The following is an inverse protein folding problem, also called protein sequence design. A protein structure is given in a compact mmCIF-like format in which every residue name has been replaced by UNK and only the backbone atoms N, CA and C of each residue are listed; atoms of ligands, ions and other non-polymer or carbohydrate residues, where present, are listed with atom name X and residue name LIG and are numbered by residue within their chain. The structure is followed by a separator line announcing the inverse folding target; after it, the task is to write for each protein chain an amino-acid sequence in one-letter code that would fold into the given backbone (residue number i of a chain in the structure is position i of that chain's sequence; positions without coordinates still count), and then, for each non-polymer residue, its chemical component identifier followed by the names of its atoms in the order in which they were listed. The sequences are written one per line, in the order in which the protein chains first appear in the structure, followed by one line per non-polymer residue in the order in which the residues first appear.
data_IF_094343207907
#
_entry.id   IF_094343207907
#
_cell.length_a   1.000
_cell.length_b   1.000
_cell.length_c   1.000
_cell.angle_alpha   90.00
_cell.angle_beta   90.00
_cell.angle_gamma   90.00
#
_symmetry.space_group_name_H-M   'P 1'
#
loop_
_entity.id
_entity.type
_entity.pdbx_description
1 polymer ?
#
# COMPACT_ATOMS: atom_id res chain seq x y z
N UNK A 1 20.07 -17.06 1.36
CA UNK A 1 21.09 -16.37 1.08
C UNK A 1 20.86 -14.67 1.39
N UNK A 2 21.74 -13.95 2.28
CA UNK A 2 20.79 -12.66 2.37
C UNK A 2 21.63 -11.69 1.70
N UNK A 3 22.54 -11.97 0.40
CA UNK A 3 23.45 -10.96 -0.04
C UNK A 3 22.73 -9.80 -0.92
N UNK A 4 21.58 -9.73 -0.72
CA UNK A 4 20.81 -8.54 -0.93
C UNK A 4 20.88 -7.35 -0.44
N UNK A 5 20.74 -7.67 1.25
CA UNK A 5 20.53 -7.04 2.53
C UNK A 5 21.41 -6.88 3.55
N UNK A 6 22.61 -6.38 2.96
CA UNK A 6 23.87 -6.86 3.56
C UNK A 6 24.32 -5.80 5.03
N UNK A 7 23.35 -4.74 5.02
CA UNK A 7 22.93 -3.80 5.90
C UNK A 7 22.26 -4.16 6.99
N UNK A 8 21.23 -4.93 6.96
CA UNK A 8 20.00 -5.88 8.02
C UNK A 8 20.81 -6.70 8.73
N UNK A 9 22.13 -7.52 7.95
CA UNK A 9 22.97 -8.82 8.57
C UNK A 9 23.97 -8.46 9.63
N UNK A 10 23.98 -6.77 9.37
CA UNK A 10 25.11 -5.87 10.52
C UNK A 10 24.55 -5.61 11.42
N UNK A 11 23.18 -5.12 11.91
CA UNK A 11 22.20 -5.03 12.39
C UNK A 11 22.24 -6.54 13.83
N UNK A 12 22.41 -5.78 14.79
CA UNK A 12 22.62 -7.00 16.21
C UNK A 12 21.74 -7.59 16.38
N UNK A 13 20.40 -6.48 17.13
CA UNK A 13 19.25 -6.60 17.09
C UNK A 13 18.81 -7.69 15.83
N UNK A 14 18.99 -7.41 15.04
CA UNK A 14 18.05 -8.21 14.01
C UNK A 14 18.35 -9.44 13.72
N UNK A 15 20.10 -9.93 13.80
CA UNK A 15 20.89 -11.09 14.40
C UNK A 15 20.26 -11.53 15.45
N UNK A 16 20.18 -11.07 16.69
CA UNK A 16 19.11 -12.21 17.60
C UNK A 16 18.12 -12.44 17.60
N UNK A 17 17.38 -11.63 16.79
CA UNK A 17 15.72 -11.75 16.57
C UNK A 17 15.62 -12.84 15.17
N UNK A 18 16.72 -13.24 14.33
CA UNK A 18 16.67 -13.87 13.27
C UNK A 18 17.06 -15.16 14.16
N UNK A 19 18.18 -15.29 15.01
CA UNK A 19 18.63 -16.35 15.42
C UNK A 19 17.85 -17.15 16.18
N UNK A 20 16.88 -16.32 17.07
CA UNK A 20 16.07 -16.77 18.24
C UNK A 20 14.64 -16.92 17.61
N UNK A 21 14.08 -17.00 16.33
CA UNK A 21 13.33 -16.60 15.80
C UNK A 21 12.00 -17.51 16.59
N UNK A 22 12.40 -18.95 16.66
CA UNK A 22 11.09 -19.95 16.96
C UNK A 22 10.93 -19.44 18.80
N UNK A 23 12.02 -18.83 19.34
CA UNK A 23 11.36 -18.62 20.79
C UNK A 23 11.16 -17.33 20.77
N UNK A 24 11.22 -16.25 19.71
CA UNK A 24 10.25 -15.09 19.88
C UNK A 24 9.07 -15.38 19.55
N UNK A 25 8.83 -16.22 18.66
CA UNK A 25 7.49 -16.71 18.03
C UNK A 25 6.58 -16.88 19.03
N UNK A 26 7.24 -18.20 19.79
CA UNK A 26 7.07 -19.00 21.26
C UNK A 26 5.91 -17.50 22.21
N UNK A 27 7.75 -17.38 22.82
CA UNK A 27 7.26 -16.08 23.95
C UNK A 27 6.37 -15.36 23.44
N UNK A 28 6.21 -14.37 22.25
CA UNK A 28 5.18 -13.59 21.68
C UNK A 28 3.55 -13.93 21.51
N UNK A 29 3.17 -15.68 21.05
CA UNK A 29 1.96 -16.07 20.67
C UNK A 29 1.38 -16.89 21.59
N UNK A 30 2.47 -17.15 22.68
CA UNK A 30 2.07 -18.17 23.66
C UNK A 30 1.98 -17.40 24.85
N UNK A 31 3.20 -17.28 25.45
CA UNK A 31 3.89 -17.00 26.51
C UNK A 31 3.13 -15.66 27.22
N UNK A 32 3.46 -14.44 26.44
CA UNK A 32 2.79 -13.20 26.62
C UNK A 32 0.83 -13.57 26.71
N UNK A 33 0.54 -13.96 25.58
CA UNK A 33 -0.81 -14.45 25.99
C UNK A 33 -1.35 -14.91 26.66
N UNK A 34 -0.33 -16.68 27.81
CA UNK A 34 -1.40 -17.08 28.65
C UNK A 34 -0.62 -15.66 29.84
N UNK A 35 0.39 -15.30 29.89
CA UNK A 35 0.46 -14.28 30.99
C UNK A 35 -0.68 -13.18 30.79
N UNK A 36 -1.20 -13.21 29.87
CA UNK A 36 -2.10 -12.14 30.21
C UNK A 36 -3.27 -12.91 29.83
N UNK A 37 -3.36 -13.98 30.03
CA UNK A 37 -5.25 -14.78 30.36
C UNK A 37 -4.52 -14.91 32.18
N UNK A 38 -3.56 -15.57 32.25
CA UNK A 38 -3.67 -15.30 33.74
C UNK A 38 -4.09 -14.34 34.63
N UNK A 39 -3.73 -12.81 33.86
CA UNK A 39 -3.92 -11.47 34.51
C UNK A 39 -5.74 -11.52 34.33
N UNK A 40 -6.26 -11.73 33.18
CA UNK A 40 -7.83 -11.94 33.25
C UNK A 40 -8.71 -13.10 33.47
N UNK A 41 -8.16 -14.18 34.20
CA UNK A 41 -8.47 -14.70 35.02
C UNK A 41 -8.98 -16.36 34.03
N UNK A 42 -9.17 -16.07 32.73
CA UNK A 42 -9.19 -17.13 31.66
C UNK A 42 -8.23 -17.49 30.55
N UNK A 43 -6.79 -18.22 31.15
CA UNK A 43 -5.33 -18.86 29.71
C UNK A 43 -5.97 -19.41 28.95
N UNK A 44 -7.10 -20.71 29.20
CA UNK A 44 -7.61 -20.94 27.75
C UNK A 44 -8.38 -20.41 26.85
N UNK A 45 -9.45 -19.39 27.22
CA UNK A 45 -10.14 -18.65 26.28
C UNK A 45 -9.21 -17.26 25.85
N UNK A 46 -7.78 -17.04 26.38
CA UNK A 46 -6.82 -15.95 25.97
C UNK A 46 -6.45 -16.72 24.96
N UNK A 47 -5.73 -17.78 24.92
CA UNK A 47 -5.17 -18.56 24.27
C UNK A 47 -5.67 -18.60 22.81
N UNK A 48 -7.27 -19.03 22.82
CA UNK A 48 -7.66 -19.88 21.57
C UNK A 48 -7.89 -18.12 21.37
N UNK A 49 -8.72 -16.78 21.77
CA UNK A 49 -8.96 -15.90 21.41
C UNK A 49 -7.66 -14.48 21.05
N UNK A 50 -7.06 -14.49 22.02
CA UNK A 50 -6.09 -12.94 21.67
C UNK A 50 -5.02 -14.22 20.66
N UNK A 51 -4.65 -15.68 21.14
CA UNK A 51 -3.78 -16.17 20.68
C UNK A 51 -3.73 -16.84 19.49
N UNK A 52 -4.92 -18.05 19.18
CA UNK A 52 -5.39 -18.90 17.66
C UNK A 52 -6.22 -17.92 16.78
N UNK A 53 -7.35 -17.38 17.18
CA UNK A 53 -8.28 -16.65 16.56
C UNK A 53 -7.85 -15.16 15.58
N UNK A 54 -6.82 -14.57 16.71
CA UNK A 54 -5.96 -13.60 15.68
C UNK A 54 -5.22 -13.89 15.31
N UNK A 55 -4.39 -14.89 15.29
CA UNK A 55 -3.21 -15.52 13.95
C UNK A 55 -4.12 -15.80 13.00
N UNK A 56 -5.02 -16.80 13.25
CA UNK A 56 -5.94 -16.94 11.93
C UNK A 56 -6.18 -15.46 11.21
N UNK A 57 -6.55 -14.47 12.20
CA UNK A 57 -7.27 -13.54 10.96
C UNK A 57 -6.00 -12.69 10.55
N UNK A 58 -4.95 -12.78 11.29
CA UNK A 58 -3.73 -11.42 10.70
C UNK A 58 -3.57 -12.30 9.53
N UNK A 59 -2.94 -13.62 9.21
CA UNK A 59 -2.96 -14.30 8.47
C UNK A 59 -3.84 -14.31 7.19
N UNK A 60 -5.02 -14.42 7.52
CA UNK A 60 -6.25 -14.11 6.17
C UNK A 60 -5.70 -12.56 5.55
N UNK A 61 -5.74 -11.82 6.26
CA UNK A 61 -6.04 -10.14 6.06
C UNK A 61 -4.64 -9.93 5.20
N UNK A 62 -3.43 -10.86 5.57
CA UNK A 62 -1.86 -10.84 5.09
C UNK A 62 -2.14 -11.44 3.59
N UNK A 63 -2.53 -12.30 3.61
CA UNK A 63 -3.23 -13.26 2.31
C UNK A 63 -3.85 -12.37 1.33
N UNK A 64 -4.88 -11.66 1.81
CA UNK A 64 -5.61 -10.56 0.94
C UNK A 64 -5.05 -9.84 0.60
N UNK A 65 -3.70 -8.72 0.40
CA UNK A 65 -2.76 -8.18 0.41
C UNK A 65 -2.45 -8.63 -1.09
N UNK A 66 -2.20 -9.77 -1.09
CA UNK A 66 -1.43 -10.54 -1.85
C UNK A 66 -2.56 -11.12 -3.18
N UNK A 67 -3.85 -11.11 -2.76
CA UNK A 67 -4.80 -12.03 -3.57
C UNK A 67 -5.91 -10.55 -3.87
N UNK A 68 -6.68 -10.09 -2.77
CA UNK A 68 -7.77 -9.44 -2.65
C UNK A 68 -7.23 -8.09 -3.37
N UNK A 69 -5.76 -7.51 -3.11
CA UNK A 69 -5.67 -6.18 -3.66
C UNK A 69 -4.98 -6.02 -5.19
N UNK A 70 -4.88 -7.00 -5.54
CA UNK A 70 -4.51 -7.64 -6.75
C UNK A 70 -6.03 -8.26 -8.07
N UNK A 71 -7.15 -8.45 -7.15
CA UNK A 71 -8.49 -8.26 -7.79
C UNK A 71 -9.40 -7.24 -7.98
N UNK A 72 -9.23 -6.58 -7.15
CA UNK A 72 -10.42 -6.08 -6.71
C UNK A 72 -9.79 -4.81 -6.09
N UNK A 73 -10.41 -2.96 -6.78
CA UNK A 73 -9.75 -1.85 -5.89
C UNK A 73 -9.75 -0.97 -7.36
N UNK A 74 -8.80 0.35 -7.08
CA UNK A 74 -8.95 1.10 -8.47
C UNK A 74 -6.80 1.11 -8.50
N UNK A 75 -6.84 1.47 -9.48
CA UNK A 75 -5.64 1.98 -10.32
C UNK A 75 -5.17 3.25 -9.95
N UNK A 76 -5.06 4.12 -9.46
CA UNK A 76 -4.60 5.49 -9.34
C UNK A 76 -3.58 6.15 -9.97
N UNK A 77 -2.78 5.51 -10.02
CA UNK A 77 -1.18 5.36 -10.33
C UNK A 77 -0.50 4.59 -11.97
N UNK A 78 -0.87 3.42 -11.52
CA UNK A 78 -0.55 2.57 -12.75
C UNK A 78 -1.21 1.70 -12.87
N UNK A 79 -0.74 0.99 -13.84
CA UNK A 79 -1.81 -0.36 -14.77
C UNK A 79 -0.54 -1.31 -15.16
N UNK A 80 0.89 -0.90 -14.79
CA UNK A 80 2.08 -1.80 -15.17
C UNK A 80 2.33 -2.87 -14.38
N UNK A 81 1.19 -3.04 -13.26
CA UNK A 81 1.34 -4.35 -12.60
C UNK A 81 -0.07 -4.87 -11.84
N UNK A 82 -0.65 -5.66 -11.33
CA UNK A 82 -2.17 -6.13 -11.04
C UNK A 82 -2.30 -5.28 -9.46
N UNK A 83 -1.60 -4.17 -8.87
CA UNK A 83 -1.77 -4.26 -7.68
C UNK A 83 -3.28 -3.15 -7.75
N UNK A 84 -3.82 -2.95 -6.45
CA UNK A 84 -5.10 -1.77 -6.25
C UNK A 84 -4.95 -1.72 -5.51
N UNK A 85 -5.46 -0.36 -5.22
CA UNK A 85 -5.62 0.36 -3.99
C UNK A 85 -7.28 0.16 -3.39
N UNK A 86 -7.28 -0.84 -2.33
CA UNK A 86 -8.26 -0.81 -1.57
C UNK A 86 -8.93 -0.54 -0.22
N UNK A 87 -9.42 0.47 -0.53
CA UNK A 87 -9.85 0.94 1.15
C UNK A 87 -10.33 0.66 2.29
N UNK A 88 -10.93 -0.88 2.32
CA UNK A 88 -11.88 -1.72 3.12
C UNK A 88 -10.82 -2.33 3.60
N UNK A 89 -9.72 -3.16 2.54
CA UNK A 89 -9.04 -3.91 2.88
C UNK A 89 -7.66 -3.15 3.90
N UNK A 90 -7.82 -1.79 3.43
CA UNK A 90 -6.72 -1.01 3.97
C UNK A 90 -6.63 -0.87 5.93
N UNK A 91 -7.94 -0.59 6.45
CA UNK A 91 -8.43 -0.74 7.98
C UNK A 91 -8.09 -2.12 8.20
N UNK A 92 -8.02 -3.15 7.48
CA UNK A 92 -7.73 -4.24 8.15
C UNK A 92 -6.36 -4.88 8.41
N UNK A 93 -5.42 -4.17 7.36
CA UNK A 93 -4.22 -4.31 7.09
C UNK A 93 -3.55 -3.03 6.98
N UNK A 94 -3.42 -2.28 8.04
CA UNK A 94 -3.28 -1.29 8.77
C UNK A 94 -2.11 -0.06 7.38
N UNK A 95 -2.87 0.18 6.33
CA UNK A 95 -2.81 1.17 4.99
C UNK A 95 -2.01 0.00 3.79
N UNK A 96 -1.67 -0.92 4.56
CA UNK A 96 -1.29 -2.20 2.83
C UNK A 96 -2.13 -2.46 2.11
N UNK A 97 -3.59 -2.01 1.93
CA UNK A 97 -4.33 -1.78 1.06
C UNK A 97 -4.34 -1.12 0.19
N UNK A 98 -3.47 0.13 -0.11
CA UNK A 98 -3.33 0.85 -1.04
C UNK A 98 -2.31 0.51 -1.58
N UNK A 99 -2.01 -0.65 -2.16
CA UNK A 99 -1.55 -1.26 -3.12
C UNK A 99 -0.74 -0.99 -4.04
N UNK A 100 -1.59 -0.32 -5.02
CA UNK A 100 -1.28 0.89 -6.13
C UNK A 100 -0.43 1.44 -6.03
N UNK A 101 -0.19 2.34 -4.99
CA UNK A 101 0.55 3.48 -4.57
C UNK A 101 1.75 2.56 -4.25
N UNK A 102 1.72 1.67 -2.77
CA UNK A 102 3.24 0.80 -2.73
C UNK A 102 3.86 0.13 -3.90
N UNK A 103 3.11 -0.56 -4.60
CA UNK A 103 3.76 -1.40 -5.90
C UNK A 103 4.50 0.07 -6.69
N UNK A 104 3.94 1.06 -6.77
CA UNK A 104 4.48 2.24 -8.04
C UNK A 104 5.54 2.93 -7.35
N UNK A 105 5.62 3.19 -5.62
CA UNK A 105 6.32 4.00 -5.36
C UNK A 105 6.94 3.65 -4.31
N UNK A 106 7.62 2.14 -4.38
CA UNK A 106 8.44 1.42 -3.55
C UNK A 106 8.65 1.79 -2.04
N UNK A 107 9.65 3.27 -1.99
CA UNK A 107 10.68 3.80 -1.37
C UNK A 107 9.89 4.73 -0.43
N UNK A 108 8.67 4.84 -0.87
CA UNK A 108 7.81 5.76 -0.05
C UNK A 108 7.36 4.66 1.53
N UNK A 109 7.50 5.47 2.65
CA UNK A 109 7.59 4.95 3.96
C UNK A 109 5.82 5.48 4.00
N UNK A 110 4.63 5.48 3.21
CA UNK A 110 3.65 5.95 3.43
C UNK A 110 2.45 4.60 2.49
N UNK A 111 1.88 4.09 2.76
CA UNK A 111 0.72 3.65 1.60
C UNK A 111 -0.33 4.33 1.56
N UNK A 112 -0.99 5.11 2.27
CA UNK A 112 -1.72 6.21 2.42
C UNK A 112 -1.38 7.33 1.90
N UNK A 113 -0.72 8.05 1.11
CA UNK A 113 -0.44 9.42 0.66
C UNK A 113 -1.51 10.70 1.33
N UNK A 114 -3.11 11.08 1.34
CA UNK A 114 -3.41 11.65 1.64
C UNK A 114 -4.03 11.79 3.02
N UNK A 115 -3.56 12.33 3.80
CA UNK A 115 -4.04 12.73 5.12
C UNK A 115 -4.97 11.96 5.92
N UNK A 116 -6.28 11.69 5.34
CA UNK A 116 -7.75 11.21 5.61
C UNK A 116 -7.25 9.55 5.59
N UNK A 117 -6.48 9.00 4.29
CA UNK A 117 -6.62 8.10 4.36
C UNK A 117 -5.63 6.57 5.55
N UNK A 118 -6.43 5.92 5.76
CA UNK A 118 -6.13 5.53 7.10
C UNK A 118 -5.08 4.24 6.96
N UNK A 119 -3.72 5.16 7.37
CA UNK A 119 -2.89 4.17 7.35
C UNK A 119 -2.05 4.14 8.70
N UNK A 120 -1.79 3.76 9.38
CA UNK A 120 -1.68 3.60 11.04
C UNK A 120 -0.05 3.36 11.38
N UNK A 121 0.29 2.44 10.22
CA UNK A 121 1.43 2.07 10.35
C UNK A 121 2.43 3.60 9.48
N UNK A 122 1.74 4.13 8.84
CA UNK A 122 2.42 5.67 8.40
C UNK A 122 2.35 6.28 9.48
N UNK A 123 1.13 6.86 10.54
CA UNK A 123 1.38 7.81 11.78
C UNK A 123 2.84 6.95 12.90
N UNK A 124 2.48 5.59 13.10
CA UNK A 124 3.18 4.95 14.04
C UNK A 124 4.42 5.51 13.67
N UNK A 125 5.08 5.71 12.22
CA UNK A 125 6.44 5.56 12.00
C UNK A 125 6.77 7.43 11.81
N UNK A 126 5.79 8.15 11.43
CA UNK A 126 6.01 9.18 12.00
C UNK A 126 6.20 9.68 13.46
N UNK A 127 5.59 9.09 14.08
CA UNK A 127 5.32 9.42 15.21
C UNK A 127 6.80 8.96 15.90
N UNK A 128 7.15 7.99 15.77
CA UNK A 128 8.58 7.76 16.13
C UNK A 128 9.36 8.70 15.11
N UNK A 129 9.54 8.81 14.76
CA UNK A 129 10.51 9.92 13.95
C UNK A 129 10.92 11.14 14.64
N UNK A 130 9.37 11.70 15.61
CA UNK A 130 9.24 13.13 16.28
C UNK A 130 10.18 12.87 17.67
N UNK A 131 10.04 11.76 18.01
CA UNK A 131 10.79 11.56 19.22
C UNK A 131 12.22 10.45 18.73
N UNK A 132 13.00 10.76 17.51
CA UNK A 132 14.29 9.95 17.01
C UNK A 132 14.52 9.09 17.29
N UNK A 133 13.11 8.00 17.41
CA UNK A 133 13.57 6.68 17.20
C UNK A 133 13.81 5.74 15.18
N UNK A 134 13.17 6.73 14.33
CA UNK A 134 13.18 7.25 13.38
C UNK A 134 13.69 8.24 12.27
N UNK A 135 14.72 7.59 11.52
CA UNK A 135 15.20 8.91 10.51
C UNK A 135 15.32 8.74 9.41
N UNK A 136 15.50 9.76 8.40
CA UNK A 136 15.11 9.37 7.29
C UNK A 136 14.08 9.03 6.54
N UNK A 137 13.08 9.74 6.57
CA UNK A 137 11.50 9.11 5.88
C UNK A 137 11.98 9.18 4.63
N UNK A 138 11.64 8.00 3.43
CA UNK A 138 12.37 8.60 2.60
C UNK A 138 10.17 8.71 1.73
N UNK A 139 10.06 10.15 1.47
CA UNK A 139 8.62 10.20 0.74
C UNK A 139 8.98 11.14 -1.02
N UNK A 140 7.33 10.45 -1.76
CA UNK A 140 7.75 10.57 -2.90
C UNK A 140 6.81 12.62 -2.88
N UNK A 141 7.69 13.02 -3.96
CA UNK A 141 6.65 14.84 -3.66
C UNK A 141 5.77 14.43 -4.16
N UNK A 142 5.02 15.71 -3.68
CA UNK A 142 3.35 15.47 -4.65
C UNK A 142 3.20 15.83 -5.79
N UNK A 143 4.34 16.46 -6.72
CA UNK A 143 3.90 16.73 -7.83
C UNK A 143 4.09 15.49 -8.51
N UNK A 144 5.34 15.01 -8.21
CA UNK A 144 5.56 13.56 -9.16
C UNK A 144 3.95 12.20 -8.81
N UNK A 145 3.66 12.47 -7.44
CA UNK A 145 2.63 11.86 -7.52
C UNK A 145 1.12 12.35 -8.16
N UNK A 146 1.33 13.42 -8.10
CA UNK A 146 0.09 14.23 -9.15
C UNK A 146 -0.09 13.72 -10.22
N UNK A 147 1.40 13.80 -10.84
CA UNK A 147 1.80 13.09 -12.13
C UNK A 147 1.12 12.22 -12.53
N UNK A 148 1.34 10.92 -12.02
CA UNK A 148 0.98 9.68 -12.15
C UNK A 148 -0.33 9.14 -11.58
N UNK A 149 -1.11 10.22 -11.05
CA UNK A 149 -2.33 10.47 -11.46
C UNK A 149 -3.56 10.91 -12.78
N UNK A 150 -2.68 12.10 -12.80
CA UNK A 150 -3.33 12.73 -13.69
C UNK A 150 -2.94 11.54 -15.31
N UNK A 151 -1.86 11.00 -15.72
CA UNK A 151 -1.39 10.33 -16.47
C UNK A 151 -2.30 9.17 -16.32
N UNK A 152 -2.43 8.40 -15.22
CA UNK A 152 -3.61 7.40 -15.50
C UNK A 152 -4.93 7.80 -15.36
N UNK A 153 -5.33 8.70 -14.49
CA UNK A 153 -6.38 9.30 -15.48
C UNK A 153 -7.26 9.67 -16.45
N UNK A 154 -6.04 10.25 -17.61
CA UNK A 154 -6.34 10.25 -18.65
C UNK A 154 -6.27 8.90 -20.06
N UNK A 155 -4.88 8.15 -19.69
CA UNK A 155 -5.03 6.76 -19.97
C UNK A 155 -6.24 5.85 -19.43
N UNK A 156 -6.93 6.10 -18.38
CA UNK A 156 -8.58 5.54 -18.08
C UNK A 156 -9.66 5.98 -19.16
N UNK A 157 -9.81 7.01 -19.16
CA UNK A 157 -10.32 7.93 -20.11
C UNK A 157 -10.48 7.51 -21.66
N UNK A 158 -9.18 7.72 -22.20
CA UNK A 158 -9.16 7.29 -23.44
C UNK A 158 -9.03 5.79 -23.53
N UNK A 159 -9.05 4.51 -22.56
CA UNK A 159 -10.00 3.41 -22.81
C UNK A 159 -10.92 3.41 -22.93
N UNK A 160 -12.15 4.11 -22.00
CA UNK A 160 -13.22 4.01 -22.44
C UNK A 160 -13.96 4.64 -23.44
N UNK A 161 -13.46 6.10 -24.05
CA UNK A 161 -13.91 6.24 -25.57
C UNK A 161 -13.34 5.37 -26.09
N UNK A 162 -12.48 5.05 -26.00
CA UNK A 162 -11.94 3.79 -27.59
C UNK A 162 -13.05 2.39 -27.59
N UNK A 163 -13.44 2.09 -26.34
CA UNK A 163 -14.21 0.79 -25.53
C UNK A 163 -15.55 1.03 -26.76
N UNK A 164 -16.33 2.60 -25.96
CA UNK A 164 -17.12 3.09 -26.65
C UNK A 164 -17.58 3.37 -28.46
N UNK A 165 -16.03 4.08 -28.42
CA UNK A 165 -15.61 3.68 -30.14
C UNK A 165 -16.18 1.89 -31.01
N UNK A 166 -15.47 1.57 -30.47
CA UNK A 166 -15.50 -0.37 -31.12
C UNK A 166 -16.79 -0.47 -30.80
N UNK A 167 -17.54 -0.29 -29.86
CA UNK A 167 -19.03 -0.60 -29.42
C UNK A 167 -20.22 -0.70 -30.83
N UNK A 168 -19.47 0.54 -31.55
CA UNK A 168 -20.27 0.86 -32.93
C UNK A 168 -21.32 1.93 -32.51
N UNK A 169 -21.26 2.22 -31.06
CA UNK A 169 -22.22 3.16 -30.77
C UNK A 169 -21.90 4.60 -31.53
N UNK A 170 -22.57 5.66 -32.06
CA UNK A 170 -22.67 6.80 -33.15
C UNK A 170 -22.02 8.15 -31.72
N UNK A 171 -20.68 8.47 -31.92
CA UNK A 171 -20.29 9.20 -30.73
C UNK A 171 -20.43 10.49 -31.53
N UNK A 172 -21.27 11.16 -30.69
CA UNK A 172 -21.81 12.91 -31.23
C UNK A 172 -20.34 13.41 -31.62
N UNK A 173 -20.12 14.43 -32.34
CA UNK A 173 -19.04 15.08 -33.47
C UNK A 173 -18.49 16.26 -32.19
N UNK A 174 -19.41 16.53 -31.10
CA UNK A 174 -18.86 17.03 -29.92
C UNK A 174 -18.30 16.07 -29.06
N UNK A 175 -18.17 14.85 -29.15
CA UNK A 175 -17.44 13.98 -28.33
C UNK A 175 -15.68 13.22 -28.87
N UNK A 176 -15.81 13.36 -30.23
CA UNK A 176 -14.40 13.95 -31.27
C UNK A 176 -13.67 15.45 -31.00
N UNK A 177 -14.59 16.14 -30.60
CA UNK A 177 -13.75 17.65 -30.48
C UNK A 177 -13.18 17.36 -29.42
N UNK A 178 -14.16 16.84 -28.23
CA UNK A 178 -14.08 17.05 -26.52
C UNK A 178 -12.33 15.91 -26.58
N UNK A 179 -12.46 14.87 -26.96
CA UNK A 179 -11.24 14.23 -27.18
C UNK A 179 -9.86 14.49 -27.76
N UNK A 180 -10.19 15.40 -28.94
CA UNK A 180 -8.95 16.01 -29.41
C UNK A 180 -8.33 16.93 -28.60
N UNK A 181 -9.61 17.84 -27.60
CA UNK A 181 -9.20 18.25 -26.79
C UNK A 181 -8.30 18.60 -25.50
N UNK A 182 -8.56 17.38 -24.70
CA UNK A 182 -7.84 16.71 -24.00
C UNK A 182 -7.05 16.05 -24.29
N UNK A 183 -6.86 15.37 -25.59
CA UNK A 183 -5.16 14.99 -26.41
C UNK A 183 -4.05 16.07 -26.05
N UNK A 184 -4.41 17.44 -26.80
CA UNK A 184 -3.43 18.22 -26.99
C UNK A 184 -3.36 19.09 -24.83
N UNK A 185 -4.56 18.79 -24.42
CA UNK A 185 -4.18 19.60 -23.14
C UNK A 185 -3.42 18.70 -22.23
N UNK A 186 -3.42 17.11 -22.31
CA UNK A 186 -2.39 16.20 -22.23
C UNK A 186 -0.76 16.76 -22.40
N UNK A 187 -1.03 16.57 -23.84
CA UNK A 187 0.62 16.91 -24.14
C UNK A 187 1.15 18.26 -24.16
N UNK A 188 0.52 18.98 -23.73
CA UNK A 188 0.97 20.84 -23.40
C UNK A 188 1.24 20.37 -21.53
N UNK A 189 0.38 19.73 -21.16
CA UNK A 189 0.78 19.58 -19.64
C UNK A 189 2.09 18.36 -19.45
N UNK A 190 1.80 17.35 -20.28
CA UNK A 190 3.20 16.46 -20.35
C UNK A 190 4.86 17.01 -21.01
N UNK A 191 4.33 18.31 -21.56
CA UNK A 191 5.68 19.14 -22.25
C UNK A 191 5.97 19.86 -21.06
N UNK A 192 5.34 20.59 -20.39
CA UNK A 192 5.69 21.66 -19.04
C UNK A 192 6.02 20.65 -17.75
N UNK A 193 5.77 19.28 -17.55
CA UNK A 193 6.12 18.53 -16.49
C UNK A 193 7.77 18.00 -16.70
N UNK A 194 7.75 17.80 -18.64
CA UNK A 194 9.04 17.76 -18.93
C UNK A 194 10.08 18.84 -18.85
N UNK A 195 9.79 20.15 -18.68
CA UNK A 195 10.63 20.94 -18.98
C UNK A 195 11.11 21.50 -17.11
N UNK A 196 10.10 21.04 -16.21
CA UNK A 196 10.46 21.08 -15.08
C UNK A 196 11.31 19.62 -14.56
N UNK A 197 12.10 19.02 -14.91
CA UNK A 197 12.61 18.09 -14.43
C UNK A 197 14.43 18.24 -15.14
#
# INVERSE_FOLDING_TARGET
DFKNIPDLTKDKVLQIQHKYYGLWVLITNVGLVAALGWLLGDVWGSLVIIGLLRLVLTHHFTFFINSFCHMFGSRPYTDTNSGRDNFFLAIFTWGEGYHNYHHFFQYDYRNGVKWWQYDPTKWLIAGLSKVGLTTELRTVDDTTIKHAEVKMQFKQAQQKISTVMSAGLDIPHTMKIFQDRINSEHDAFMKTVAEWQ
#
